data_IF_040345167731
#
_entry.id   IF_040345167731
#
_cell.length_a   1.000
_cell.length_b   1.000
_cell.length_c   1.000
_cell.angle_alpha   90.00
_cell.angle_beta   90.00
_cell.angle_gamma   90.00
#
_symmetry.space_group_name_H-M   'P 1'
#
loop_
_entity.id
_entity.type
_entity.pdbx_description
1 polymer ?
#
# COMPACT_ATOMS: atom_id res chain seq x y z
N UNK A 1 13.77 79.25 -7.26
CA UNK A 1 13.94 78.54 -5.83
C UNK A 1 14.14 76.96 -6.56
N UNK A 2 15.27 76.72 -6.53
CA UNK A 2 15.76 75.13 -6.81
C UNK A 2 15.16 74.34 -5.64
N UNK A 3 14.12 73.05 -5.73
CA UNK A 3 14.19 72.24 -4.72
C UNK A 3 14.87 70.86 -4.97
N UNK A 4 15.86 71.27 -3.84
CA UNK A 4 16.98 70.57 -3.58
C UNK A 4 16.28 69.20 -3.23
N UNK A 5 16.40 68.34 -4.03
CA UNK A 5 15.65 66.84 -3.71
C UNK A 5 16.87 65.80 -3.25
N UNK A 6 16.16 66.11 -1.78
CA UNK A 6 17.11 65.02 -0.71
C UNK A 6 16.85 63.64 -1.27
N UNK A 7 18.38 63.05 -1.85
CA UNK A 7 18.28 61.84 -1.75
C UNK A 7 18.03 60.92 -0.63
N UNK A 8 17.08 59.82 -1.47
CA UNK A 8 16.71 58.78 -0.61
C UNK A 8 17.49 58.10 0.61
N UNK A 9 17.35 58.08 1.57
CA UNK A 9 18.06 57.81 2.66
C UNK A 9 17.87 56.44 2.51
N UNK A 10 19.33 55.67 2.45
CA UNK A 10 19.66 54.62 2.91
C UNK A 10 19.11 53.43 3.59
N UNK A 11 18.78 54.06 4.39
CA UNK A 11 17.59 52.90 5.45
C UNK A 11 16.32 52.66 4.75
N UNK A 12 16.15 52.68 3.36
CA UNK A 12 14.94 52.39 2.23
C UNK A 12 15.44 50.39 1.96
N UNK A 13 16.26 50.38 2.50
CA UNK A 13 16.66 48.81 2.38
C UNK A 13 15.76 48.11 2.63
N UNK A 14 14.73 47.97 1.46
CA UNK A 14 13.87 46.91 1.19
C UNK A 14 13.95 45.85 2.29
N UNK A 15 13.07 45.40 2.87
CA UNK A 15 13.54 44.59 3.96
C UNK A 15 13.80 43.16 3.30
N UNK A 16 15.04 42.28 3.60
CA UNK A 16 15.04 40.95 3.13
C UNK A 16 13.83 40.44 2.76
N UNK A 17 13.41 40.06 1.35
CA UNK A 17 11.90 39.25 1.48
C UNK A 17 12.09 37.76 2.28
N UNK A 18 11.56 37.93 3.35
CA UNK A 18 11.75 36.28 3.79
C UNK A 18 11.56 35.16 2.49
N UNK A 19 12.51 34.24 2.65
CA UNK A 19 12.19 33.25 2.30
C UNK A 19 11.19 32.32 2.07
N UNK A 20 10.24 32.67 1.05
CA UNK A 20 9.13 31.68 1.53
C UNK A 20 9.24 30.57 1.89
N UNK A 21 8.93 29.52 2.83
CA UNK A 21 9.35 28.49 3.35
C UNK A 21 8.44 27.54 2.08
N UNK A 22 9.09 26.19 1.70
CA UNK A 22 8.85 25.48 0.51
C UNK A 22 8.15 24.37 0.76
N UNK A 23 8.21 24.39 2.63
CA UNK A 23 7.72 23.51 3.07
C UNK A 23 6.11 22.84 2.68
N UNK A 24 5.18 23.79 2.69
CA UNK A 24 3.87 23.83 1.94
C UNK A 24 3.97 23.24 0.64
N UNK A 25 4.57 23.84 -0.29
CA UNK A 25 4.53 22.81 -1.59
C UNK A 25 5.01 21.33 -1.63
N UNK A 26 5.97 21.33 -0.73
CA UNK A 26 6.62 19.93 -0.56
C UNK A 26 5.42 18.94 -0.32
N UNK A 27 5.00 19.58 1.37
CA UNK A 27 3.30 18.35 0.95
C UNK A 27 2.70 18.45 0.49
N UNK A 28 2.38 19.17 -0.44
CA UNK A 28 1.19 19.46 -1.06
C UNK A 28 1.74 18.19 -2.40
N UNK A 29 2.82 18.78 -3.27
CA UNK A 29 3.34 17.41 -4.25
C UNK A 29 3.20 16.30 -3.38
N UNK A 30 3.84 16.15 -1.95
CA UNK A 30 3.53 14.48 -2.03
C UNK A 30 2.22 13.81 -1.81
N UNK A 31 1.69 14.70 -1.07
CA UNK A 31 -0.18 14.32 -1.13
C UNK A 31 -0.84 13.84 -2.66
N UNK A 32 -0.64 14.66 -2.96
CA UNK A 32 -1.14 14.51 -4.70
C UNK A 32 -0.40 13.10 -5.61
N UNK A 33 0.93 12.56 -5.29
CA UNK A 33 1.54 11.24 -5.32
C UNK A 33 0.69 10.28 -5.01
N UNK A 34 0.58 10.67 -3.09
CA UNK A 34 0.29 9.37 -2.59
C UNK A 34 -1.49 9.37 -2.90
N UNK A 35 -2.07 10.38 -3.35
CA UNK A 35 -3.67 9.94 -3.67
C UNK A 35 -3.40 9.43 -5.38
N UNK A 36 -2.72 9.71 -5.98
CA UNK A 36 -2.74 9.00 -7.29
C UNK A 36 -1.60 7.40 -7.46
N UNK A 37 -0.79 6.82 -6.27
CA UNK A 37 -0.81 6.07 -6.34
C UNK A 37 -1.86 5.13 -5.83
N UNK A 38 -2.83 5.84 -5.03
CA UNK A 38 -3.82 5.04 -3.65
C UNK A 38 -4.90 4.84 -4.58
N UNK A 39 -5.02 6.08 -5.58
CA UNK A 39 -6.58 5.68 -6.81
C UNK A 39 -6.00 4.40 -7.85
N UNK A 40 -4.71 4.70 -8.15
CA UNK A 40 -4.38 3.33 -9.48
C UNK A 40 -4.33 2.00 -8.56
N UNK A 41 -4.07 1.61 -6.82
CA UNK A 41 -4.01 0.78 -6.49
C UNK A 41 -5.16 0.24 -6.07
N UNK A 42 -6.64 1.44 -5.79
CA UNK A 42 -7.77 0.96 -5.69
C UNK A 42 -8.52 0.92 -7.01
N UNK A 43 -7.94 1.09 -8.21
CA UNK A 43 -8.92 0.67 -9.82
C UNK A 43 -8.13 -0.33 -9.89
N UNK A 44 -6.87 -0.76 -9.84
CA UNK A 44 -6.16 -2.55 -10.08
C UNK A 44 -7.12 -3.15 -9.64
N UNK A 45 -7.21 -3.17 -7.66
CA UNK A 45 -8.23 -3.84 -7.31
C UNK A 45 -9.32 -4.38 -7.78
N UNK A 46 -10.15 -3.44 -8.01
CA UNK A 46 -11.55 -2.99 -8.90
C UNK A 46 -11.69 -3.81 -9.56
N UNK A 47 -10.41 -3.80 -10.87
CA UNK A 47 -10.63 -4.42 -12.01
C UNK A 47 -10.52 -6.61 -11.84
N UNK A 48 -9.56 -6.86 -10.76
CA UNK A 48 -9.76 -8.21 -10.55
C UNK A 48 -10.62 -8.70 -9.50
N UNK A 49 -11.68 -8.20 -9.31
CA UNK A 49 -12.30 -8.66 -8.18
C UNK A 49 -13.54 -9.70 -8.70
N UNK A 50 -13.25 -11.00 -8.29
CA UNK A 50 -14.16 -12.34 -8.52
C UNK A 50 -14.81 -12.13 -7.22
N UNK A 51 -16.54 -12.67 -8.31
CA UNK A 51 -17.92 -12.42 -7.82
C UNK A 51 -18.15 -12.63 -6.39
N UNK A 52 -17.33 -13.54 -5.50
CA UNK A 52 -17.78 -13.36 -4.35
C UNK A 52 -17.22 -12.67 -3.02
N UNK A 53 -15.89 -12.08 -3.24
CA UNK A 53 -16.06 -11.16 -2.54
C UNK A 53 -16.29 -9.38 -2.77
N UNK A 54 -17.48 -9.55 -3.18
CA UNK A 54 -17.84 -8.20 -4.02
C UNK A 54 -18.20 -7.12 -2.98
N UNK A 55 -18.74 -7.32 -1.65
CA UNK A 55 -19.36 -6.29 -1.17
C UNK A 55 -18.43 -5.46 -0.29
N UNK A 56 -17.29 -6.11 0.46
CA UNK A 56 -15.84 -5.77 1.19
C UNK A 56 -15.20 -5.05 0.30
N UNK A 57 -14.68 -5.35 -1.21
CA UNK A 57 -14.19 -4.89 -1.86
C UNK A 57 -14.88 -4.34 -2.87
N UNK A 58 -15.94 -3.72 -2.72
CA UNK A 58 -16.50 -2.22 -3.24
C UNK A 58 -16.72 -1.53 -2.61
N UNK A 59 -16.98 -1.70 -1.31
CA UNK A 59 -16.80 -0.75 -0.15
C UNK A 59 -15.53 -0.42 0.04
N UNK A 60 -14.70 -0.74 0.77
CA UNK A 60 -13.64 -0.50 0.54
C UNK A 60 -12.89 0.31 -1.07
N UNK A 61 -13.05 -0.33 -1.40
CA UNK A 61 -12.87 0.77 -3.15
C UNK A 61 -13.81 1.73 -3.52
N UNK A 62 -14.54 1.78 -2.96
CA UNK A 62 -15.37 3.45 -2.86
C UNK A 62 -15.12 4.23 -2.29
N UNK A 63 -14.67 3.73 -0.54
CA UNK A 63 -15.03 4.83 0.50
C UNK A 63 -12.69 5.35 0.13
N UNK A 64 -11.98 4.65 -0.66
CA UNK A 64 -10.80 4.62 -1.19
C UNK A 64 -10.53 5.87 -2.19
N UNK A 65 -11.35 5.20 -3.10
CA UNK A 65 -11.63 6.91 -4.06
C UNK A 65 -12.25 7.92 -3.77
N UNK A 66 -13.01 8.27 -2.78
CA UNK A 66 -13.76 9.17 -1.89
C UNK A 66 -12.85 9.68 -1.16
N UNK A 67 -12.13 9.15 -0.09
CA UNK A 67 -10.99 9.48 0.40
C UNK A 67 -9.41 9.79 -0.66
N UNK A 68 -9.00 9.35 -1.82
CA UNK A 68 -8.20 10.03 -2.15
C UNK A 68 -8.72 11.12 -3.13
N UNK A 69 -9.81 11.33 -3.83
CA UNK A 69 -10.46 12.49 -4.12
C UNK A 69 -10.35 13.66 -3.25
N UNK A 70 -10.77 13.40 -1.76
CA UNK A 70 -10.94 14.13 -0.93
C UNK A 70 -8.80 14.59 -0.67
N UNK A 71 -8.35 14.02 -0.66
CA UNK A 71 -6.94 14.21 -0.08
C UNK A 71 -6.37 15.10 -1.35
N UNK A 72 -6.78 15.31 -2.74
CA UNK A 72 -6.36 15.71 -3.63
C UNK A 72 -6.60 17.20 -3.83
N UNK A 73 -8.02 17.47 -3.03
CA UNK A 73 -8.22 18.69 -3.30
C UNK A 73 -8.16 19.24 -1.95
N UNK A 74 -7.32 18.61 -1.34
CA UNK A 74 -6.41 19.52 0.28
C UNK A 74 -5.69 19.53 -0.34
N UNK A 75 -4.50 18.64 -0.66
CA UNK A 75 -3.76 19.27 -1.49
C UNK A 75 -3.63 19.97 -2.15
N UNK A 76 -4.44 20.27 -3.43
CA UNK A 76 -4.21 21.36 -4.53
C UNK A 76 -4.78 22.61 -3.54
N UNK A 77 -5.60 22.69 -2.51
CA UNK A 77 -5.92 23.84 -1.85
C UNK A 77 -4.85 24.09 -0.87
N UNK A 78 -4.29 23.18 -0.65
CA UNK A 78 -2.85 23.60 0.38
C UNK A 78 -1.76 23.88 -0.89
N UNK A 79 -1.76 23.84 -1.85
CA UNK A 79 -0.54 24.63 -2.98
C UNK A 79 -1.08 25.78 -3.52
N UNK A 80 -2.84 25.79 -3.66
CA UNK A 80 -3.39 27.45 -4.08
C UNK A 80 -3.34 28.06 -2.66
N UNK A 81 -2.58 27.37 -1.51
CA UNK A 81 -2.08 28.58 -0.31
C UNK A 81 -3.96 29.11 0.26
N UNK A 82 -4.75 28.30 -0.29
CA UNK A 82 -6.27 28.32 0.36
C UNK A 82 -6.37 27.87 1.81
N UNK A 83 -6.64 28.47 2.97
CA UNK A 83 -7.00 28.94 4.31
C UNK A 83 -7.87 27.24 4.84
N UNK A 84 -8.73 27.28 4.03
CA UNK A 84 -9.52 26.22 4.06
C UNK A 84 -8.38 24.30 4.31
N UNK A 85 -7.41 24.78 3.17
CA UNK A 85 -6.72 23.53 2.95
C UNK A 85 -6.18 22.55 4.61
N UNK A 86 -5.68 23.49 5.51
CA UNK A 86 -5.50 22.79 6.70
C UNK A 86 -6.68 22.34 7.65
N UNK A 87 -7.96 22.71 7.48
CA UNK A 87 -8.58 22.06 8.19
C UNK A 87 -9.10 20.86 7.69
N UNK A 88 -9.29 20.77 6.01
CA UNK A 88 -9.77 19.97 4.95
C UNK A 88 -8.97 18.21 5.15
N UNK A 89 -7.29 18.90 5.17
CA UNK A 89 -6.26 17.57 5.32
C UNK A 89 -6.27 17.17 6.87
N UNK A 90 -6.57 17.56 7.87
CA UNK A 90 -6.62 17.75 9.45
C UNK A 90 -8.01 16.69 9.12
N UNK A 91 -9.39 17.03 8.82
CA UNK A 91 -10.12 16.59 9.02
C UNK A 91 -10.14 14.99 8.11
N UNK A 92 -9.31 14.93 6.75
CA UNK A 92 -8.97 13.81 6.13
C UNK A 92 -7.88 12.97 6.77
N UNK A 93 -7.16 12.97 7.51
CA UNK A 93 -6.74 12.82 8.27
C UNK A 93 -7.00 11.51 9.06
N UNK A 94 -8.02 12.34 10.44
CA UNK A 94 -8.37 12.18 11.35
C UNK A 94 -9.59 11.14 10.59
N UNK A 95 -10.26 11.25 10.09
CA UNK A 95 -11.29 10.27 9.07
C UNK A 95 -10.46 9.20 8.44
N UNK A 96 -9.55 8.62 7.44
CA UNK A 96 -8.75 8.24 7.28
C UNK A 96 -8.24 6.91 8.38
N UNK A 97 -7.90 7.80 9.59
CA UNK A 97 -7.61 6.73 10.64
C UNK A 97 -8.43 5.82 10.77
N UNK A 98 -9.42 6.54 11.39
CA UNK A 98 -10.70 6.15 11.93
C UNK A 98 -11.24 5.10 10.75
N UNK A 99 -11.46 5.08 9.13
CA UNK A 99 -11.78 4.66 8.34
C UNK A 99 -10.76 2.97 8.39
N UNK A 100 -9.51 3.22 8.41
CA UNK A 100 -8.51 2.31 8.56
C UNK A 100 -8.42 1.30 9.39
N UNK A 101 -8.36 2.03 10.75
CA UNK A 101 -9.28 1.16 12.01
C UNK A 101 -10.63 -0.04 11.91
N UNK A 102 -11.38 0.49 11.40
CA UNK A 102 -12.50 0.33 11.21
C UNK A 102 -13.00 -0.82 10.11
N UNK A 103 -11.98 -0.66 8.72
CA UNK A 103 -11.47 -1.46 7.61
C UNK A 103 -10.49 -2.55 7.94
N UNK A 104 -9.51 -2.49 9.42
CA UNK A 104 -8.82 -3.47 9.69
C UNK A 104 -9.41 -4.58 10.70
N UNK A 105 -10.43 -3.83 11.84
CA UNK A 105 -11.33 -5.06 12.67
C UNK A 105 -12.25 -5.53 11.71
N UNK A 106 -13.19 -5.17 11.14
CA UNK A 106 -13.47 -5.92 10.10
C UNK A 106 -12.78 -6.86 9.27
N UNK A 107 -11.74 -6.71 8.66
CA UNK A 107 -10.56 -7.47 8.03
C UNK A 107 -10.55 -8.70 9.16
N UNK A 108 -10.22 -8.34 10.09
CA UNK A 108 -9.85 -9.33 10.89
C UNK A 108 -11.05 -10.03 11.78
N UNK A 109 -12.21 -9.97 11.39
CA UNK A 109 -13.55 -10.74 11.92
C UNK A 109 -13.66 -11.49 10.78
N UNK A 110 -13.43 -11.61 9.56
CA UNK A 110 -13.83 -11.83 8.16
C UNK A 110 -12.44 -12.81 7.49
N UNK A 111 -11.05 -12.12 8.49
CA UNK A 111 -9.95 -13.77 7.91
C UNK A 111 -10.92 -14.99 8.09
N UNK A 112 -11.48 -15.28 9.41
CA UNK A 112 -11.76 -16.72 9.34
C UNK A 112 -12.41 -17.04 8.11
N UNK A 113 -13.31 -16.68 7.94
CA UNK A 113 -14.13 -16.88 6.03
C UNK A 113 -13.12 -16.97 5.34
N UNK A 114 -12.43 -16.30 4.76
CA UNK A 114 -11.09 -16.18 3.99
C UNK A 114 -10.07 -17.23 3.85
N UNK A 115 -9.52 -17.66 5.34
CA UNK A 115 -8.87 -18.61 5.36
C UNK A 115 -9.67 -20.23 5.36
N UNK A 116 -11.12 -20.31 5.61
CA UNK A 116 -11.15 -21.59 5.18
C UNK A 116 -11.69 -21.52 3.81
N UNK A 117 -11.39 -20.50 3.00
CA UNK A 117 -12.08 -20.60 1.67
C UNK A 117 -10.52 -21.03 0.69
N UNK A 118 -9.42 -20.22 1.14
CA UNK A 118 -8.03 -20.78 0.81
C UNK A 118 -7.76 -22.05 0.76
N UNK A 119 -8.02 -22.90 1.97
CA UNK A 119 -7.70 -24.10 2.18
C UNK A 119 -8.58 -24.77 1.86
N UNK A 120 -10.37 -24.74 1.48
CA UNK A 120 -10.80 -25.38 0.40
C UNK A 120 -10.26 -25.70 -1.29
N UNK A 121 -10.05 -24.32 -1.34
CA UNK A 121 -9.18 -24.50 -2.35
C UNK A 121 -8.04 -25.40 -2.63
N UNK A 122 -7.39 -25.03 -2.19
CA UNK A 122 -5.69 -25.53 -2.04
C UNK A 122 -5.97 -27.32 -1.90
N UNK A 123 -7.03 -28.04 -1.20
CA UNK A 123 -7.63 -29.17 -1.28
C UNK A 123 -8.10 -29.43 -2.39
N UNK A 124 -8.99 -28.66 -3.04
CA UNK A 124 -9.70 -28.91 -4.51
C UNK A 124 -8.92 -29.35 -5.31
N UNK A 125 -7.65 -28.28 -5.34
CA UNK A 125 -6.25 -28.42 -6.42
C UNK A 125 -6.11 -29.93 -6.43
N UNK A 126 -5.30 -30.49 -4.87
CA UNK A 126 -4.88 -30.94 -4.60
C UNK A 126 -5.21 -32.68 -5.06
N UNK A 127 -6.87 -32.49 -4.79
CA UNK A 127 -7.83 -33.33 -5.46
C UNK A 127 -7.92 -33.66 -6.76
N UNK A 128 -7.38 -32.65 -8.09
CA UNK A 128 -7.99 -32.45 -9.04
C UNK A 128 -6.85 -32.95 -10.20
N UNK A 129 -5.58 -33.16 -9.36
CA UNK A 129 -4.62 -33.63 -9.77
C UNK A 129 -4.80 -35.42 -9.63
N UNK A 130 -5.38 -35.94 -9.97
CA UNK A 130 -5.32 -37.27 -9.94
C UNK A 130 -4.44 -38.06 -11.28
N UNK A 131 -3.28 -37.24 -11.97
CA UNK A 131 -2.60 -37.61 -12.80
C UNK A 131 -1.13 -38.22 -12.40
N UNK A 132 -0.77 -37.59 -11.17
CA UNK A 132 0.47 -38.18 -10.67
C UNK A 132 -0.37 -39.19 -10.11
N UNK A 133 -1.23 -39.85 -9.34
CA UNK A 133 -1.60 -40.94 -8.93
C UNK A 133 -1.43 -42.29 -9.90
N UNK A 134 -2.04 -42.32 -11.07
CA UNK A 134 -1.83 -42.99 -11.77
C UNK A 134 -0.51 -43.41 -12.69
N UNK A 135 0.35 -42.22 -12.61
CA UNK A 135 1.46 -42.23 -13.21
C UNK A 135 2.54 -43.37 -12.34
N UNK A 136 2.21 -43.80 -11.25
CA UNK A 136 2.67 -44.56 -10.12
C UNK A 136 2.34 -46.38 -10.05
N UNK A 137 1.34 -46.14 -10.23
CA UNK A 137 0.42 -47.86 -10.99
C UNK A 137 1.19 -48.56 -12.04
N UNK A 138 1.56 -48.11 -13.10
CA UNK A 138 2.02 -48.06 -14.62
C UNK A 138 3.76 -48.39 -14.49
N UNK A 139 3.83 -49.01 -12.99
CA UNK A 139 5.49 -49.47 -13.31
C UNK A 139 6.21 -50.60 -12.45
N UNK A 140 5.33 -51.64 -12.22
CA UNK A 140 5.28 -52.10 -11.13
C UNK A 140 5.21 -53.71 -12.06
N UNK A 141 5.31 -54.37 -13.66
CA UNK A 141 5.48 -54.98 -14.01
C UNK A 141 6.65 -55.44 -15.19
N UNK A 142 7.96 -55.74 -14.84
CA UNK A 142 8.71 -56.45 -15.74
C UNK A 142 9.26 -58.03 -14.80
N UNK A 143 7.87 -58.57 -15.16
CA UNK A 143 8.64 -60.34 -14.41
C UNK A 143 7.29 -60.79 -15.32
N UNK A 144 7.52 -61.15 -16.38
CA UNK A 144 7.12 -62.47 -16.87
C UNK A 144 7.98 -62.55 -18.16
N UNK A 145 8.72 -63.47 -18.51
CA UNK A 145 9.72 -64.28 -19.43
C UNK A 145 10.66 -64.01 -20.82
N UNK A 146 11.63 -64.50 -20.73
CA UNK A 146 12.44 -64.71 -21.92
C UNK A 146 14.06 -64.19 -21.54
N UNK A 147 15.06 -64.41 -21.58
CA UNK A 147 15.47 -66.08 -21.89
C UNK A 147 16.89 -66.18 -21.42
N UNK A 148 17.52 -66.95 -20.60
CA UNK A 148 18.84 -67.60 -20.69
C UNK A 148 19.77 -67.62 -22.00
N UNK A 149 20.79 -66.58 -21.48
CA UNK A 149 22.43 -66.57 -22.33
C UNK A 149 23.17 -65.98 -21.84
N UNK A 150 24.25 -66.85 -21.24
CA UNK A 150 25.19 -66.39 -20.67
C UNK A 150 25.85 -65.11 -21.53
N UNK A 151 26.64 -63.81 -20.98
CA UNK A 151 27.78 -63.14 -21.13
C UNK A 151 28.17 -62.75 -20.34
N UNK A 152 29.37 -62.59 -19.81
CA UNK A 152 30.32 -61.99 -18.65
C UNK A 152 30.08 -60.75 -18.84
N UNK A 153 29.90 -60.21 -18.36
CA UNK A 153 29.49 -58.37 -18.02
C UNK A 153 30.20 -57.82 -16.96
N UNK A 154 31.76 -57.03 -17.37
CA UNK A 154 32.44 -56.48 -16.47
C UNK A 154 31.75 -55.46 -15.39
N UNK A 155 32.03 -55.51 -13.92
CA UNK A 155 31.19 -55.21 -13.30
C UNK A 155 32.06 -53.61 -13.06
N UNK A 156 30.48 -52.56 -13.68
CA UNK A 156 30.83 -51.27 -14.04
C UNK A 156 30.08 -50.49 -12.70
N UNK A 157 31.08 -50.19 -12.08
CA UNK A 157 31.17 -49.02 -11.00
C UNK A 157 30.19 -48.10 -11.10
N UNK A 158 29.09 -47.48 -11.36
CA UNK A 158 28.11 -46.62 -11.63
C UNK A 158 27.33 -46.50 -10.73
N UNK A 159 27.91 -45.75 -9.32
CA UNK A 159 27.55 -45.62 -7.98
C UNK A 159 26.43 -44.27 -8.29
N UNK A 160 24.99 -44.30 -8.68
CA UNK A 160 24.22 -43.57 -8.61
C UNK A 160 23.87 -43.91 -7.53
N UNK A 161 24.07 -43.32 -6.58
CA UNK A 161 23.74 -42.33 -5.07
C UNK A 161 22.44 -41.89 -5.48
N UNK A 162 21.22 -42.63 -6.13
CA UNK A 162 19.86 -42.05 -5.77
C UNK A 162 20.00 -41.29 -4.68
N UNK A 163 20.19 -39.97 -4.71
CA UNK A 163 19.92 -38.80 -3.49
C UNK A 163 18.28 -39.14 -3.82
N UNK A 164 17.75 -40.04 -2.81
CA UNK A 164 16.18 -39.84 -2.62
C UNK A 164 16.21 -38.34 -1.46
N UNK A 165 15.87 -37.36 -2.86
CA UNK A 165 15.44 -35.96 -2.37
C UNK A 165 14.41 -36.37 -1.41
N UNK A 166 14.73 -36.22 -0.19
CA UNK A 166 13.73 -36.73 0.70
C UNK A 166 13.27 -34.79 0.87
N UNK A 167 12.08 -34.16 -0.09
CA UNK A 167 11.74 -33.07 -0.03
C UNK A 167 10.73 -34.04 1.58
N UNK A 168 11.13 -32.64 2.73
CA UNK A 168 10.86 -32.52 3.49
C UNK A 168 9.34 -32.25 3.57
N UNK A 169 8.54 -33.68 3.88
CA UNK A 169 6.93 -33.33 4.29
C UNK A 169 6.77 -32.18 4.98
N UNK A 170 6.21 -31.08 4.92
CA UNK A 170 5.67 -30.32 5.73
C UNK A 170 4.47 -30.93 6.28
N UNK A 171 4.15 -30.51 7.32
CA UNK A 171 2.89 -31.34 8.07
C UNK A 171 1.77 -30.38 7.64
N UNK A 172 0.36 -30.50 7.56
CA UNK A 172 -0.69 -29.34 6.94
C UNK A 172 -0.74 -28.39 7.95
N UNK A 173 -0.44 -28.80 9.19
CA UNK A 173 -0.62 -27.91 10.16
C UNK A 173 0.49 -27.19 10.16
N UNK A 174 1.93 -26.92 9.61
CA UNK A 174 2.64 -26.23 9.35
C UNK A 174 2.50 -25.20 8.18
N UNK A 175 1.97 -25.74 7.32
CA UNK A 175 1.43 -25.28 5.69
C UNK A 175 1.09 -23.97 6.50
N UNK A 176 -0.75 -25.04 7.08
CA UNK A 176 -1.37 -23.65 7.57
C UNK A 176 -1.14 -22.07 8.48
N UNK A 177 -0.24 -22.82 9.41
CA UNK A 177 0.29 -21.79 10.30
C UNK A 177 1.29 -20.45 9.39
N UNK A 178 2.00 -21.36 8.54
CA UNK A 178 3.09 -20.33 7.82
C UNK A 178 2.08 -19.65 6.77
N UNK A 179 0.89 -19.87 6.25
CA UNK A 179 0.12 -19.18 5.22
C UNK A 179 -0.57 -18.26 6.54
N UNK A 180 -1.56 -18.10 7.82
CA UNK A 180 -1.23 -17.26 8.31
C UNK A 180 -0.73 -16.09 8.78
N UNK A 181 0.42 -16.67 9.53
CA UNK A 181 1.92 -15.44 9.49
C UNK A 181 1.90 -14.65 8.55
N UNK A 182 2.17 -15.19 7.21
CA UNK A 182 2.04 -14.53 5.91
C UNK A 182 1.03 -13.56 5.62
N UNK A 183 -0.10 -13.93 5.84
CA UNK A 183 -1.57 -12.69 5.54
C UNK A 183 -1.73 -11.74 6.74
N UNK A 184 -1.00 -11.90 7.49
CA UNK A 184 -1.49 -11.59 8.92
C UNK A 184 0.09 -10.54 8.55
N UNK A 185 1.03 -11.11 8.51
CA UNK A 185 2.44 -9.95 8.65
C UNK A 185 1.92 -8.89 7.66
N UNK A 186 1.59 -10.03 6.34
CA UNK A 186 1.22 -8.45 5.25
C UNK A 186 0.12 -7.42 5.38
N UNK A 187 -1.00 -8.06 6.03
CA UNK A 187 -2.13 -7.18 6.47
C UNK A 187 -1.65 -5.84 7.53
N UNK A 188 -0.73 -6.59 8.32
CA UNK A 188 -0.51 -5.86 9.30
C UNK A 188 0.83 -4.39 9.17
N UNK A 189 1.94 -5.09 8.28
CA UNK A 189 2.51 -4.30 7.53
C UNK A 189 1.92 -3.10 6.67
N UNK A 190 0.91 -3.58 5.61
CA UNK A 190 -0.01 -2.48 5.13
C UNK A 190 -0.71 -1.41 5.61
N UNK A 191 -1.13 -2.07 6.68
CA UNK A 191 -2.10 -1.44 7.74
C UNK A 191 -1.32 0.01 8.28
N UNK A 192 -0.13 -0.71 9.16
CA UNK A 192 0.70 0.37 9.38
C UNK A 192 1.73 1.36 8.61
N UNK A 193 1.75 0.99 7.03
CA UNK A 193 2.15 2.05 6.15
C UNK A 193 0.84 3.15 5.54
N UNK A 194 -0.55 2.50 5.79
CA UNK A 194 -1.54 2.85 5.35
C UNK A 194 -1.73 4.04 6.12
N UNK A 195 -1.08 3.72 7.88
CA UNK A 195 -1.70 4.94 8.76
C UNK A 195 -0.25 5.93 8.69
N UNK A 196 1.23 5.44 8.68
CA UNK A 196 2.32 6.24 8.77
C UNK A 196 1.76 7.65 7.97
N UNK A 197 1.34 7.61 6.38
CA UNK A 197 1.16 8.75 5.98
C UNK A 197 0.04 10.22 6.96
N UNK A 198 -1.09 9.11 6.82
CA UNK A 198 -1.94 10.54 7.99
C UNK A 198 -1.67 11.26 8.99
N UNK A 199 -0.93 10.62 9.88
CA UNK A 199 -0.10 10.93 11.41
C UNK A 199 1.18 11.28 11.02
N UNK A 200 1.54 11.41 9.40
CA UNK A 200 3.37 12.27 9.63
C UNK A 200 2.31 13.84 8.74
N UNK A 201 1.41 13.61 8.58
CA UNK A 201 0.58 14.71 7.67
C UNK A 201 -0.06 15.34 8.94
N UNK A 202 -1.03 14.70 9.81
CA UNK A 202 -1.35 15.47 11.24
C UNK A 202 -0.48 15.74 11.97
N UNK A 203 0.84 15.68 12.30
CA UNK A 203 2.04 16.11 13.34
C UNK A 203 2.64 17.34 12.40
N UNK A 204 2.83 17.23 11.18
CA UNK A 204 3.22 17.98 10.37
C UNK A 204 2.10 19.42 10.03
N UNK A 205 0.95 19.23 10.09
CA UNK A 205 0.17 20.48 10.33
C UNK A 205 -0.59 20.47 11.15
N UNK A 206 0.02 20.39 12.68
CA UNK A 206 -0.11 20.51 13.87
C UNK A 206 0.74 21.52 14.31
N UNK A 207 2.23 21.29 13.74
CA UNK A 207 3.42 21.71 13.49
C UNK A 207 3.14 23.57 14.44
N UNK A 208 3.91 24.19 14.96
CA UNK A 208 3.66 25.91 15.37
C UNK A 208 4.20 26.28 14.13
N UNK A 209 4.94 25.82 13.56
CA UNK A 209 5.95 26.94 12.34
C UNK A 209 5.05 26.87 11.07
N UNK A 210 3.86 25.24 10.69
CA UNK A 210 3.33 25.09 9.95
C UNK A 210 1.32 26.56 10.03
N UNK A 211 1.93 26.14 11.70
CA UNK A 211 0.41 27.29 12.24
C UNK A 211 0.36 28.52 11.35
N UNK A 212 1.90 29.19 11.93
CA UNK A 212 2.15 30.58 11.75
C UNK A 212 1.99 30.89 10.36
N UNK A 213 2.80 30.29 9.52
CA UNK A 213 2.48 30.24 8.57
C UNK A 213 0.81 30.40 7.16
N UNK A 214 -0.05 29.89 8.08
CA UNK A 214 -1.49 29.71 8.17
C UNK A 214 -1.98 31.03 7.71
N UNK A 215 -1.53 31.42 9.49
CA UNK A 215 -1.98 32.51 9.78
C UNK A 215 -1.45 33.73 8.99
N UNK A 216 -0.09 33.82 8.13
CA UNK A 216 0.15 34.89 7.57
C UNK A 216 -0.61 34.66 6.29
N UNK A 217 -0.97 34.18 5.62
CA UNK A 217 -1.48 33.85 4.21
C UNK A 217 -3.16 34.72 4.48
N UNK A 218 -3.70 34.66 5.46
CA UNK A 218 -5.00 35.51 5.68
C UNK A 218 -4.61 37.26 5.88
N UNK A 219 -4.10 37.75 6.63
CA UNK A 219 -3.45 38.96 6.41
C UNK A 219 -2.71 39.29 5.10
N UNK A 220 -2.58 38.56 4.28
CA UNK A 220 -1.97 39.45 2.86
C UNK A 220 -2.89 39.75 2.02
N UNK A 221 -4.69 39.01 1.83
CA UNK A 221 -5.55 39.45 0.85
C UNK A 221 -6.18 40.38 1.08
N UNK A 222 -6.44 41.16 2.11
CA UNK A 222 -7.63 42.34 3.02
C UNK A 222 -7.00 44.01 2.53
N UNK A 223 -5.63 43.80 2.12
CA UNK A 223 -5.30 45.21 2.38
C UNK A 223 -5.01 45.98 0.69
N UNK A 224 -5.95 45.06 0.05
CA UNK A 224 -5.43 45.61 -1.39
C UNK A 224 -7.11 46.41 -2.01
N UNK A 225 -8.13 46.17 -1.65
CA UNK A 225 -8.77 46.49 -2.51
C UNK A 225 -10.17 47.66 -1.45
N UNK A 226 -9.48 48.33 -0.03
CA UNK A 226 -10.31 49.18 0.42
C UNK A 226 -10.26 51.10 -0.18
N UNK A 227 -9.28 51.41 -1.44
CA UNK A 227 -9.05 52.64 -1.69
C UNK A 227 -9.09 52.46 -3.14
N UNK A 228 -10.47 52.80 -3.55
CA UNK A 228 -11.27 53.08 -4.71
C UNK A 228 -12.50 53.64 -4.35
#
# INVERSE_FOLDING_TARGET
MIDTMTPPSADQAMPPRAAGSQTPTVLGVIGIIWAAISLLCTLSIFGDAQIQAKVYTTVSAVLGLLLGLWLLLGSINLLRRKRSARSMLVSWSIIKIVVTIALLVWGLAYTDQMTDMVVQQAQAELKADPAMQDGMAEQQDPSAAVSDQGEDVEPRLDGDAGEEDIQPELSDEQIESVIQIVVYGFMGCGAMLTLLWPVILLISLNSIGFKREFETWDSGMFEGHDHV
#
